data_IF_408160134397
#
_entry.id   IF_408160134397
#
_cell.length_a   1.000
_cell.length_b   1.000
_cell.length_c   1.000
_cell.angle_alpha   90.00
_cell.angle_beta   90.00
_cell.angle_gamma   90.00
#
_symmetry.space_group_name_H-M   'P 1'
#
loop_
_entity.id
_entity.type
_entity.pdbx_description
1 polymer ?
#
# COMPACT_ATOMS: atom_id res chain seq x y z
N UNK A 1 7.40 24.57 -20.81
CA UNK A 1 7.55 23.64 -20.91
C UNK A 1 7.40 22.89 -18.60
N UNK A 2 7.73 23.57 -18.14
CA UNK A 2 7.64 23.49 -16.53
C UNK A 2 6.26 23.64 -16.10
N UNK A 3 5.42 24.75 -16.57
CA UNK A 3 4.22 24.93 -15.95
C UNK A 3 2.79 23.92 -16.91
N UNK A 4 3.32 23.43 -17.06
CA UNK A 4 2.03 22.30 -18.14
C UNK A 4 2.47 20.73 -17.54
N UNK A 5 3.72 20.61 -16.79
CA UNK A 5 4.22 19.52 -16.11
C UNK A 5 3.61 20.00 -15.10
N UNK A 6 3.56 20.80 -14.51
CA UNK A 6 3.31 21.15 -12.84
C UNK A 6 1.61 21.17 -12.78
N UNK A 7 0.67 21.46 -13.67
CA UNK A 7 -0.61 21.36 -14.53
C UNK A 7 -1.05 20.60 -14.35
N UNK A 8 -0.44 19.02 -15.00
CA UNK A 8 -0.41 17.72 -15.18
C UNK A 8 -0.45 17.02 -13.60
N UNK A 9 0.29 17.37 -12.92
CA UNK A 9 0.52 17.25 -11.32
C UNK A 9 -0.43 17.28 -10.50
N UNK A 10 -0.29 18.71 -10.79
CA UNK A 10 -1.90 18.88 -9.97
C UNK A 10 -3.34 18.72 -10.21
N UNK A 11 -3.64 18.27 -11.47
CA UNK A 11 -4.75 17.71 -12.09
C UNK A 11 -4.59 16.21 -11.74
N UNK A 12 -3.37 15.56 -11.85
CA UNK A 12 -3.26 13.99 -11.45
C UNK A 12 -3.81 14.11 -9.80
N UNK A 13 -3.33 14.70 -8.92
CA UNK A 13 -3.22 14.93 -7.53
C UNK A 13 -5.02 14.96 -6.92
N UNK A 14 -5.57 15.49 -7.53
CA UNK A 14 -7.35 16.46 -7.57
C UNK A 14 -7.91 14.97 -7.70
N UNK A 15 -7.49 14.48 -8.96
CA UNK A 15 -8.22 12.86 -9.84
C UNK A 15 -7.98 12.44 -8.58
N UNK A 16 -6.98 12.09 -7.98
CA UNK A 16 -6.57 10.76 -6.98
C UNK A 16 -7.33 10.97 -5.51
N UNK A 17 -7.47 12.34 -5.27
CA UNK A 17 -7.76 12.66 -4.30
C UNK A 17 -9.68 12.74 -4.26
N UNK A 18 -10.50 13.01 -5.26
CA UNK A 18 -11.71 12.94 -5.64
C UNK A 18 -12.02 11.36 -5.49
N UNK A 19 -11.10 10.81 -6.22
CA UNK A 19 -11.21 8.89 -6.46
C UNK A 19 -11.41 8.44 -4.88
N UNK A 20 -9.66 8.86 -4.55
CA UNK A 20 -10.28 8.46 -2.96
C UNK A 20 -11.49 8.50 -1.90
N UNK A 21 -11.47 9.65 -2.15
CA UNK A 21 -13.17 10.04 -0.79
C UNK A 21 -14.28 9.37 -1.67
N UNK A 22 -14.36 9.06 -2.95
CA UNK A 22 -15.52 8.15 -3.76
C UNK A 22 -15.69 7.43 -3.52
N UNK A 23 -14.90 6.60 -3.45
CA UNK A 23 -14.41 5.10 -3.11
C UNK A 23 -14.34 4.79 -1.75
N UNK A 24 -14.12 5.39 -0.62
CA UNK A 24 -14.54 5.11 0.54
C UNK A 24 -15.63 4.82 1.29
N UNK A 25 -16.01 6.21 0.02
CA UNK A 25 -17.50 6.55 0.76
C UNK A 25 -18.86 5.65 0.00
N UNK A 26 -18.48 5.46 -0.86
CA UNK A 26 -19.67 4.43 -1.90
C UNK A 26 -19.33 3.11 -2.68
N UNK A 27 -17.89 2.52 -2.43
CA UNK A 27 -17.00 1.59 -2.81
C UNK A 27 -17.02 2.23 -4.70
N UNK A 28 -15.66 1.13 -4.72
CA UNK A 28 -15.23 1.53 -6.11
C UNK A 28 -16.16 1.36 -7.49
N UNK A 29 -16.44 0.10 -7.01
CA UNK A 29 -17.64 -0.42 -8.09
C UNK A 29 -19.25 0.60 -8.82
N UNK A 30 -19.43 1.50 -7.24
CA UNK A 30 -20.61 2.45 -7.54
C UNK A 30 -19.81 3.54 -7.52
N UNK A 31 -19.18 3.63 -8.17
CA UNK A 31 -18.40 5.53 -8.42
C UNK A 31 -18.20 5.76 -9.84
N UNK A 32 -18.61 6.57 -10.55
CA UNK A 32 -18.74 6.64 -12.25
C UNK A 32 -17.61 7.59 -12.29
N UNK A 33 -16.78 7.41 -13.85
CA UNK A 33 -15.92 8.09 -14.43
C UNK A 33 -16.03 9.88 -13.99
N UNK A 34 -17.41 9.45 -14.36
CA UNK A 34 -18.02 11.53 -14.48
C UNK A 34 -18.05 12.08 -13.36
N UNK A 35 -18.66 11.52 -12.09
CA UNK A 35 -18.61 12.01 -10.68
C UNK A 35 -17.15 12.12 -10.58
N UNK A 36 -16.13 11.45 -10.76
CA UNK A 36 -14.94 11.72 -10.28
C UNK A 36 -14.47 13.09 -11.13
N UNK A 37 -14.58 13.18 -12.62
CA UNK A 37 -14.23 14.21 -12.94
C UNK A 37 -14.85 15.50 -12.32
N UNK A 38 -15.83 15.27 -12.12
CA UNK A 38 -17.12 16.44 -11.56
C UNK A 38 -16.37 17.08 -10.28
N UNK A 39 -15.99 15.66 -9.77
CA UNK A 39 -15.26 16.22 -7.78
C UNK A 39 -14.38 16.58 -7.80
N UNK A 40 -13.07 16.22 -8.66
CA UNK A 40 -12.20 16.67 -9.34
C UNK A 40 -12.46 17.98 -9.89
N UNK A 41 -13.10 18.50 -10.37
CA UNK A 41 -13.04 19.73 -11.23
C UNK A 41 -11.92 19.76 -12.19
N UNK A 42 -12.15 18.72 -13.16
CA UNK A 42 -11.41 18.61 -14.60
C UNK A 42 -12.42 18.19 -15.30
N UNK A 43 -12.02 18.02 -16.75
CA UNK A 43 -12.82 18.18 -17.95
C UNK A 43 -12.91 16.54 -18.11
N UNK A 44 -14.12 15.94 -18.55
CA UNK A 44 -14.29 14.38 -18.70
C UNK A 44 -13.00 13.97 -19.68
N UNK A 45 -12.71 14.79 -20.87
CA UNK A 45 -11.87 14.59 -22.17
C UNK A 45 -10.47 14.41 -21.47
N UNK A 46 -10.01 15.43 -20.48
CA UNK A 46 -8.75 15.41 -19.56
C UNK A 46 -8.58 13.72 -18.67
N UNK A 47 -9.83 13.92 -17.88
CA UNK A 47 -9.66 12.31 -17.26
C UNK A 47 -9.39 11.14 -18.16
N UNK A 48 -10.55 10.98 -18.99
CA UNK A 48 -10.41 9.42 -19.96
C UNK A 48 -9.17 9.00 -20.61
N UNK A 49 -8.63 10.26 -21.15
CA UNK A 49 -7.32 10.23 -21.68
C UNK A 49 -6.52 9.80 -20.72
N UNK A 50 -6.53 9.55 -19.93
CA UNK A 50 -5.27 9.98 -18.44
C UNK A 50 -5.54 8.13 -17.85
N UNK A 51 -7.08 8.22 -17.72
CA UNK A 51 -7.48 6.75 -17.14
C UNK A 51 -8.27 6.20 -17.71
N UNK A 52 -8.52 5.19 -18.27
CA UNK A 52 -9.22 4.96 -19.60
C UNK A 52 -10.72 4.73 -18.78
N UNK A 53 -10.35 4.10 -17.60
CA UNK A 53 -11.38 3.39 -16.34
C UNK A 53 -11.22 3.34 -15.19
N UNK A 54 -12.24 3.33 -14.54
CA UNK A 54 -11.72 3.17 -12.79
C UNK A 54 -10.80 2.61 -12.29
N UNK A 55 -10.18 1.20 -12.83
CA UNK A 55 -9.65 0.19 -12.67
C UNK A 55 -8.31 1.22 -12.49
N UNK A 56 -7.71 1.66 -13.62
CA UNK A 56 -6.76 2.18 -14.14
C UNK A 56 -6.33 3.47 -12.87
N UNK A 57 -7.46 4.41 -12.59
CA UNK A 57 -7.87 4.94 -11.33
C UNK A 57 -7.21 4.93 -9.96
N UNK A 58 -7.94 3.06 -9.78
CA UNK A 58 -7.76 2.83 -8.68
C UNK A 58 -5.98 2.18 -8.48
N UNK A 59 -5.68 1.20 -9.61
CA UNK A 59 -4.46 1.37 -9.86
C UNK A 59 -3.31 2.24 -9.61
N UNK A 60 -3.49 3.87 -9.98
CA UNK A 60 -2.69 4.80 -9.64
C UNK A 60 -2.85 5.21 -8.20
N UNK A 61 -3.85 5.15 -7.54
CA UNK A 61 -4.19 5.04 -6.08
C UNK A 61 -3.46 4.46 -5.45
N UNK A 62 -3.16 3.15 -5.31
CA UNK A 62 -2.38 2.21 -4.98
C UNK A 62 -1.24 2.48 -5.24
N UNK A 63 -0.36 2.97 -6.34
CA UNK A 63 0.93 3.54 -6.92
C UNK A 63 1.32 4.51 -5.77
N UNK A 64 0.62 5.52 -5.90
CA UNK A 64 0.55 6.54 -4.76
C UNK A 64 1.11 6.28 -3.47
N UNK A 65 0.20 5.65 -2.84
CA UNK A 65 -0.17 5.38 -1.30
C UNK A 65 1.42 3.88 -0.95
N UNK A 66 1.57 3.61 -1.94
CA UNK A 66 3.03 2.43 -1.91
C UNK A 66 3.96 3.45 -1.85
N UNK A 67 3.96 4.20 -2.74
CA UNK A 67 5.36 5.29 -2.95
C UNK A 67 5.43 6.66 -1.76
N UNK A 68 3.85 6.98 -1.16
CA UNK A 68 4.01 7.60 0.37
C UNK A 68 4.44 6.63 1.36
N UNK A 69 4.41 5.40 1.53
CA UNK A 69 4.67 4.17 2.70
C UNK A 69 6.47 4.11 2.12
N UNK A 70 6.49 4.02 1.01
CA UNK A 70 8.24 4.24 1.01
C UNK A 70 9.20 5.69 1.58
N UNK A 71 8.31 6.95 1.48
CA UNK A 71 8.83 7.51 1.35
C UNK A 71 9.04 7.97 2.82
N UNK A 72 8.09 7.55 3.86
CA UNK A 72 7.67 7.76 5.25
C UNK A 72 8.61 6.53 5.55
N UNK A 73 9.00 5.05 5.32
CA UNK A 73 9.99 4.22 5.67
C UNK A 73 11.57 4.55 5.56
N UNK A 74 11.94 5.40 4.95
CA UNK A 74 13.19 6.11 4.13
C UNK A 74 13.16 7.34 5.08
N UNK A 75 12.39 8.15 5.55
CA UNK A 75 12.65 9.46 5.57
C UNK A 75 11.39 10.23 6.54
N UNK A 76 10.75 9.27 7.04
CA UNK A 76 9.48 9.65 7.76
C UNK A 76 9.73 9.64 9.23
N UNK A 77 8.76 10.33 10.18
CA UNK A 77 8.92 9.91 12.27
C UNK A 77 9.25 8.13 12.34
N UNK A 78 9.95 8.13 13.65
CA UNK A 78 9.67 6.70 14.40
C UNK A 78 8.42 6.81 14.99
N UNK A 79 7.63 5.61 14.62
CA UNK A 79 8.56 4.28 14.77
C UNK A 79 8.88 3.99 13.22
N UNK A 80 8.16 3.94 12.68
CA UNK A 80 7.22 4.01 11.00
C UNK A 80 9.31 4.48 10.47
N UNK A 81 9.42 5.41 9.97
CA UNK A 81 10.94 5.90 9.85
C UNK A 81 12.15 5.38 10.60
N UNK A 82 13.24 5.77 10.50
CA UNK A 82 14.46 5.77 10.85
C UNK A 82 14.29 6.28 12.42
N UNK A 83 15.65 5.55 13.30
CA UNK A 83 15.80 6.02 14.43
C UNK A 83 14.63 5.25 15.64
N UNK A 84 14.08 4.55 15.47
CA UNK A 84 13.53 3.20 16.72
C UNK A 84 14.01 1.91 16.41
N UNK A 85 13.87 1.58 17.56
CA UNK A 85 14.33 -0.71 17.31
C UNK A 85 13.89 -0.87 16.29
N UNK A 86 14.50 -2.25 15.51
CA UNK A 86 14.31 -2.60 14.27
C UNK A 86 12.61 -3.62 14.56
N UNK A 87 12.19 -4.14 15.92
CA UNK A 87 11.18 -4.46 16.34
C UNK A 87 10.09 -3.71 15.92
N UNK A 88 10.18 -2.53 17.12
CA UNK A 88 9.53 -1.67 16.49
C UNK A 88 9.29 -0.84 15.18
N UNK A 89 9.78 -0.68 14.54
CA UNK A 89 9.95 -0.29 13.08
C UNK A 89 8.81 -1.48 12.22
N UNK A 90 9.20 -2.81 12.69
CA UNK A 90 8.89 -4.07 11.95
C UNK A 90 7.04 -3.88 12.58
N UNK A 91 7.12 -3.49 13.94
CA UNK A 91 5.43 -3.57 14.08
C UNK A 91 4.87 -2.28 13.39
N UNK A 92 5.43 -1.46 13.22
CA UNK A 92 4.82 0.15 12.52
C UNK A 92 4.88 -0.15 11.33
N UNK A 93 5.60 -0.79 10.54
CA UNK A 93 5.41 -1.90 9.41
C UNK A 93 4.54 -2.56 8.82
N UNK A 94 4.24 -3.49 9.59
CA UNK A 94 3.02 -3.97 9.61
C UNK A 94 1.61 -3.21 9.39
N UNK A 95 1.82 -2.18 10.76
CA UNK A 95 0.23 -1.68 10.84
C UNK A 95 -0.62 -0.68 9.68
N UNK A 96 0.98 -0.35 8.74
CA UNK A 96 0.85 0.51 7.53
C UNK A 96 0.72 -0.09 6.58
N UNK A 97 0.69 -1.98 6.21
CA UNK A 97 0.64 -2.64 5.22
C UNK A 97 -0.66 -3.05 5.43
N UNK A 98 -0.69 -3.98 6.36
CA UNK A 98 -2.20 -4.07 6.62
C UNK A 98 -3.52 -2.94 6.12
N UNK A 99 -3.12 -1.68 6.60
CA UNK A 99 -3.66 -0.87 6.25
C UNK A 99 -3.88 -0.02 4.88
N UNK A 100 -2.73 -0.99 4.01
CA UNK A 100 -3.09 -0.74 2.26
C UNK A 100 -4.08 -2.06 1.92
N UNK A 101 -3.61 -2.97 2.70
CA UNK A 101 -4.15 -4.07 2.52
C UNK A 101 -5.78 -3.94 2.34
N UNK A 102 -6.21 -3.31 3.29
CA UNK A 102 -7.57 -3.17 3.80
C UNK A 102 -8.07 -2.45 3.08
N UNK A 103 -7.48 -1.11 2.09
CA UNK A 103 -7.70 0.12 1.43
C UNK A 103 -8.03 -0.86 0.17
N UNK A 104 -6.89 -1.86 -0.65
CA UNK A 104 -6.47 -1.80 -1.88
C UNK A 104 -5.93 -3.27 -2.24
N UNK A 105 -6.90 -4.12 -0.89
CA UNK A 105 -6.57 -5.71 -1.56
C UNK A 105 -7.40 -6.25 -2.66
N UNK A 106 -8.45 -5.48 -2.69
CA UNK A 106 -8.98 -6.10 -4.17
C UNK A 106 -8.40 -5.69 -5.39
N UNK A 107 -7.29 -4.93 -5.03
CA UNK A 107 -6.27 -4.69 -6.40
C UNK A 107 -5.19 -5.25 -6.56
N UNK A 108 -4.52 -5.58 -5.65
CA UNK A 108 -3.37 -5.90 -5.22
C UNK A 108 -3.72 -7.67 -5.27
N UNK A 109 -4.74 -7.81 -5.34
CA UNK A 109 -5.07 -9.62 -5.85
C UNK A 109 -5.61 -9.77 -7.30
N UNK A 110 -5.75 -8.39 -7.62
CA UNK A 110 -5.99 -8.09 -9.44
C UNK A 110 -4.94 -8.13 -10.17
N UNK A 111 -4.16 -7.49 -9.56
CA UNK A 111 -2.45 -7.52 -10.10
C UNK A 111 -1.45 -8.39 -9.88
N UNK A 112 -1.58 -8.74 -8.88
CA UNK A 112 -0.30 -9.68 -7.99
C UNK A 112 -0.87 -11.18 -7.28
N UNK A 113 -1.28 -11.73 -8.54
CA UNK A 113 -2.00 -13.13 -8.43
C UNK A 113 -0.65 -14.29 -8.85
N UNK A 114 -0.14 -14.80 -7.87
CA UNK A 114 1.45 -15.70 -7.96
C UNK A 114 2.21 -15.16 -8.14
N UNK A 115 3.31 -15.71 -8.50
CA UNK A 115 4.35 -15.68 -8.92
C UNK A 115 4.80 -14.05 -9.31
N UNK A 116 4.11 -13.13 -10.26
CA UNK A 116 4.00 -11.89 -10.77
C UNK A 116 4.46 -11.04 -9.14
N UNK A 117 3.86 -11.30 -8.19
CA UNK A 117 3.88 -10.23 -7.44
C UNK A 117 5.52 -10.42 -6.48
N UNK A 118 6.73 -11.23 -6.92
CA UNK A 118 8.05 -11.30 -6.25
C UNK A 118 8.60 -10.60 -7.53
N UNK A 119 8.31 -10.25 -8.39
CA UNK A 119 8.50 -9.30 -9.77
C UNK A 119 8.72 -7.98 -9.86
N UNK A 120 7.74 -7.45 -8.67
CA UNK A 120 7.24 -6.63 -8.81
C UNK A 120 8.02 -5.31 -7.93
N UNK A 121 8.48 -3.87 -8.32
CA UNK A 121 9.38 -2.92 -7.39
C UNK A 121 9.12 -2.69 -6.22
N UNK A 122 7.36 -2.70 -6.27
CA UNK A 122 7.11 -2.53 -4.79
C UNK A 122 7.48 -3.64 -3.52
N UNK A 123 7.74 -5.11 -3.99
CA UNK A 123 7.62 -6.15 -3.25
C UNK A 123 8.96 -6.12 -3.18
N UNK A 124 10.12 -5.56 -4.23
CA UNK A 124 11.58 -5.76 -4.08
C UNK A 124 12.14 -4.57 -2.72
N UNK A 125 10.99 -3.60 -2.46
CA UNK A 125 11.46 -2.63 -1.79
C UNK A 125 11.22 -3.02 -0.16
N UNK A 126 9.95 -3.82 0.13
CA UNK A 126 9.17 -4.42 1.41
C UNK A 126 10.30 -5.23 1.76
N UNK A 127 10.90 -5.86 0.47
CA UNK A 127 11.97 -7.42 1.00
C UNK A 127 13.41 -6.51 1.62
N UNK A 128 13.82 -5.65 0.89
CA UNK A 128 14.92 -4.86 1.23
C UNK A 128 14.79 -4.04 2.53
N UNK A 129 13.68 -3.95 2.54
CA UNK A 129 13.24 -2.68 4.31
C UNK A 129 13.17 -3.55 5.35
N UNK A 130 12.46 -4.94 4.91
CA UNK A 130 12.72 -5.76 5.89
C UNK A 130 13.72 -6.63 6.30
N UNK A 131 14.76 -6.56 5.31
CA UNK A 131 15.95 -7.34 5.50
C UNK A 131 16.87 -6.70 6.06
N UNK A 132 16.67 -5.30 5.82
CA UNK A 132 17.61 -4.41 6.50
C UNK A 132 16.82 -4.71 8.17
N UNK A 133 16.30 -4.43 8.62
CA UNK A 133 15.36 -4.51 10.25
C UNK A 133 16.00 -6.03 10.81
N UNK A 134 16.29 -6.47 10.01
CA UNK A 134 16.41 -8.27 10.55
C UNK A 134 18.23 -8.51 10.85
N UNK A 135 19.13 -7.90 9.92
CA UNK A 135 20.27 -7.56 9.77
C UNK A 135 20.56 -6.60 10.86
N UNK A 136 19.70 -5.41 11.33
CA UNK A 136 19.44 -4.30 12.62
C UNK A 136 19.35 -5.24 14.22
N UNK A 137 18.57 -6.44 14.11
CA UNK A 137 18.21 -6.98 14.69
C UNK A 137 18.94 -8.42 15.28
N UNK A 138 19.95 -8.59 14.57
CA UNK A 138 21.40 -9.73 14.39
C UNK A 138 20.56 -11.08 13.97
N UNK A 139 19.59 -11.06 13.09
CA UNK A 139 19.02 -12.33 12.54
C UNK A 139 20.40 -13.22 11.95
N UNK A 140 20.33 -14.22 12.04
CA UNK A 140 21.75 -15.26 11.48
C UNK A 140 21.04 -15.64 10.25
N UNK A 141 20.24 -15.18 9.55
CA UNK A 141 19.86 -15.37 8.27
C UNK A 141 18.67 -14.09 7.97
N UNK A 142 19.26 -13.04 7.50
CA UNK A 142 18.19 -12.39 7.27
C UNK A 142 17.40 -12.05 6.12
N UNK A 143 17.96 -12.62 5.14
CA UNK A 143 17.28 -13.13 3.70
C UNK A 143 15.84 -13.92 3.77
N UNK A 144 16.30 -15.38 4.46
CA UNK A 144 15.50 -16.03 4.73
C UNK A 144 14.67 -15.54 5.63
N UNK A 145 14.44 -14.65 6.73
CA UNK A 145 14.11 -14.20 7.59
C UNK A 145 13.56 -12.96 6.90
N UNK A 146 13.52 -12.18 5.84
CA UNK A 146 13.03 -11.43 5.37
C UNK A 146 11.40 -11.68 4.91
N UNK A 147 11.79 -12.93 4.10
CA UNK A 147 11.18 -13.87 2.96
C UNK A 147 9.76 -14.45 4.29
N UNK A 148 10.12 -14.75 5.09
CA UNK A 148 9.40 -15.31 6.51
C UNK A 148 8.46 -14.22 6.94
N UNK A 149 8.51 -12.91 7.27
CA UNK A 149 8.24 -11.91 7.72
C UNK A 149 7.47 -11.24 6.89
N UNK A 150 7.56 -11.45 5.43
CA UNK A 150 6.61 -10.52 4.34
C UNK A 150 5.57 -11.69 4.22
N UNK A 151 5.78 -12.98 4.42
CA UNK A 151 4.43 -14.10 4.21
C UNK A 151 3.27 -13.82 4.72
N UNK A 152 2.86 -12.96 6.12
CA UNK A 152 1.74 -13.36 6.43
C UNK A 152 0.96 -11.81 5.88
N UNK A 153 1.67 -10.82 5.05
CA UNK A 153 1.29 -9.55 4.44
C UNK A 153 0.70 -10.30 2.98
N UNK A 154 0.47 -11.45 2.39
CA UNK A 154 -0.21 -11.83 1.08
C UNK A 154 -1.33 -11.61 1.12
N UNK A 155 -1.97 -10.95 0.14
CA UNK A 155 -3.22 -10.25 -0.09
C UNK A 155 -4.47 -11.48 -0.14
N UNK A 156 -4.34 -12.96 -0.53
CA UNK A 156 -4.84 -13.76 -0.15
C UNK A 156 -4.90 -14.27 1.13
N UNK A 157 -3.96 -14.55 2.05
CA UNK A 157 -3.84 -14.88 3.21
C UNK A 157 -4.59 -13.67 3.97
N UNK A 158 -4.76 -12.81 3.69
CA UNK A 158 -5.39 -11.09 4.59
C UNK A 158 -7.32 -11.09 3.84
N UNK A 159 -7.39 -11.42 2.48
CA UNK A 159 -8.68 -11.38 2.46
C UNK A 159 -9.52 -12.67 2.75
N UNK A 160 -8.79 -13.64 3.24
CA UNK A 160 -9.23 -15.19 3.99
C UNK A 160 -9.19 -14.65 5.45
N UNK A 161 -8.51 -14.35 5.93
CA UNK A 161 -8.80 -13.69 7.40
C UNK A 161 -9.47 -12.63 7.62
N UNK A 162 -10.31 -11.89 6.55
CA UNK A 162 -10.73 -10.66 6.93
C UNK A 162 -12.75 -11.39 6.62
N UNK A 163 -12.70 -12.26 5.41
CA UNK A 163 -13.66 -12.39 4.67
C UNK A 163 -14.23 -14.09 5.13
N UNK A 164 -13.36 -14.69 5.76
CA UNK A 164 -13.77 -16.50 6.08
C UNK A 164 -13.33 -16.70 7.40
N UNK A 165 -12.48 -16.17 8.11
CA UNK A 165 -11.76 -16.51 9.58
C UNK A 165 -12.47 -15.16 10.31
N UNK A 166 -13.18 -14.05 9.94
CA UNK A 166 -13.86 -12.76 10.55
C UNK A 166 -13.17 -12.03 11.50
N UNK A 167 -11.79 -12.10 10.91
CA UNK A 167 -10.84 -11.41 12.08
C UNK A 167 -11.12 -10.12 11.26
N UNK A 168 -10.55 -9.04 12.55
CA UNK A 168 -10.78 -7.54 12.16
C UNK A 168 -9.44 -7.33 12.46
N UNK A 169 -9.42 -5.67 11.88
CA UNK A 169 -8.03 -5.10 11.59
C UNK A 169 -7.00 -4.88 12.06
N UNK A 170 -7.47 -4.93 14.21
CA UNK A 170 -6.56 -4.67 15.22
C UNK A 170 -6.02 -6.21 15.66
N UNK A 171 -6.86 -6.97 15.53
CA UNK A 171 -6.78 -8.90 15.91
C UNK A 171 -5.23 -8.79 15.20
N UNK A 172 -5.73 -8.73 13.64
CA UNK A 172 -4.14 -9.12 12.71
C UNK A 172 -3.24 -7.85 13.03
N UNK A 173 -3.77 -6.67 13.03
CA UNK A 173 -2.02 -6.02 13.53
C UNK A 173 -1.60 -6.71 14.85
N UNK A 174 -2.68 -6.57 15.88
CA UNK A 174 -2.06 -7.00 17.14
C UNK A 174 -1.12 -8.30 17.59
N UNK A 175 -1.72 -9.08 16.11
CA UNK A 175 -0.64 -10.50 15.88
C UNK A 175 0.42 -10.06 15.28
N UNK A 176 0.79 -9.67 14.32
CA UNK A 176 1.97 -9.30 13.36
C UNK A 176 2.71 -8.24 14.50
N UNK A 177 2.44 -7.61 15.29
CA UNK A 177 3.44 -6.52 16.00
C UNK A 177 3.77 -7.30 17.03
N UNK A 178 3.23 -8.76 17.48
CA UNK A 178 3.48 -9.58 18.67
C UNK A 178 4.71 -10.52 17.72
N UNK A 179 4.61 -10.71 16.27
CA UNK A 179 5.64 -11.26 15.57
C UNK A 179 6.70 -10.72 15.42
N UNK A 180 6.66 -9.13 15.17
CA UNK A 180 7.47 -8.47 14.90
C UNK A 180 8.52 -8.56 16.62
N UNK A 181 7.78 -8.05 17.71
CA UNK A 181 8.61 -7.92 18.91
C UNK A 181 9.15 -9.27 19.77
N UNK A 182 8.92 -10.48 18.67
CA UNK A 182 9.69 -11.94 19.33
C UNK A 182 10.50 -12.37 18.62
N UNK A 183 10.91 -11.58 17.16
CA UNK A 183 11.42 -12.39 16.41
C UNK A 183 12.85 -11.10 15.56
N UNK A 184 12.35 -9.77 16.68
CA UNK A 184 13.61 -8.39 16.25
C UNK A 184 14.07 -7.82 17.85
#
# INVERSE_FOLDING_TARGET
MSSERADAARNRARVLAAAERLFAERGAANVTMDEIAREAGVGRGTLYRRYPDRAAIAVALLDEHERALQEQLLRGEPPLGPGAPPAQRLAAFYAAMVGLLDRHGHLVLGAEVGHSRFGTGAYGFWRAHVRALAVQGGAPDPDALADVLLAPLAPELFRYQREQAGLDLDRITATLRTLATRLL
#
